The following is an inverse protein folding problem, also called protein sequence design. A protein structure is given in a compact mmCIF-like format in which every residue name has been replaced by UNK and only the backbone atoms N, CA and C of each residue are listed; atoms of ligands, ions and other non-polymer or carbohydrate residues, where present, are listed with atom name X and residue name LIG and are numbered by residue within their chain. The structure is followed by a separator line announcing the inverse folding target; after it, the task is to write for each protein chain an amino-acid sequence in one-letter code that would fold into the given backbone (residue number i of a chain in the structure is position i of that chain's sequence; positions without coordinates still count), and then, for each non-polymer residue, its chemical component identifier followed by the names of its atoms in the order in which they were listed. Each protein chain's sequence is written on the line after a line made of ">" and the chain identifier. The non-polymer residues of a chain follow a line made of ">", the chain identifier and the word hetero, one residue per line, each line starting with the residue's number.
data_IF_866306595200
#
_entry.id   IF_866306595200
#
_cell.length_a   1.000
_cell.length_b   1.000
_cell.length_c   1.000
_cell.angle_alpha   90.00
_cell.angle_beta   90.00
_cell.angle_gamma   90.00
#
_symmetry.space_group_name_H-M   'P 1'
#
loop_
_entity.id
_entity.type
_entity.pdbx_description
1 polymer ?
#
# COMPACT_ATOMS: atom_id res chain seq x y z
N UNK A 1 14.00 -13.05 4.54
CA UNK A 1 13.29 -12.21 4.14
C UNK A 1 11.84 -11.58 5.12
N UNK A 2 11.56 -10.58 4.49
CA UNK A 2 9.78 -9.98 5.54
C UNK A 2 9.14 -9.46 4.35
N UNK A 3 7.85 -10.31 5.11
CA UNK A 3 6.71 -9.91 3.76
C UNK A 3 5.91 -8.53 4.81
N UNK A 4 5.28 -7.15 4.58
CA UNK A 4 5.31 -6.54 4.77
C UNK A 4 3.39 -6.13 3.63
N UNK A 5 2.50 -6.55 4.43
CA UNK A 5 0.88 -6.51 4.02
C UNK A 5 0.13 -5.99 4.67
N UNK A 6 -0.48 -5.19 4.26
CA UNK A 6 -1.48 -3.81 4.16
C UNK A 6 -2.69 -4.11 3.87
N UNK A 7 -3.89 -3.52 3.98
CA UNK A 7 -5.22 -3.93 3.73
C UNK A 7 -5.89 -2.57 4.03
N UNK A 8 -6.44 -1.52 3.54
CA UNK A 8 -7.04 -0.44 3.73
C UNK A 8 -8.57 -0.23 2.99
N UNK A 9 -9.24 1.01 3.72
CA UNK A 9 -10.62 1.11 3.09
C UNK A 9 -10.46 1.85 2.57
N UNK A 10 -11.17 2.60 1.78
CA UNK A 10 -10.96 3.68 0.77
C UNK A 10 -12.35 4.51 1.68
N UNK A 11 -12.10 5.78 1.95
CA UNK A 11 -13.18 7.18 2.53
C UNK A 11 -14.51 6.52 1.77
N UNK A 12 -15.73 6.37 3.04
CA UNK A 12 -17.09 6.06 2.30
C UNK A 12 -17.90 7.07 1.95
N UNK A 13 -16.89 8.47 2.02
CA UNK A 13 -17.72 9.56 1.25
C UNK A 13 -17.05 9.97 -0.35
N UNK A 14 -16.32 9.02 -0.76
CA UNK A 14 -15.59 8.84 -2.25
C UNK A 14 -17.03 8.62 -3.09
N UNK A 15 -17.17 8.48 -4.04
CA UNK A 15 -18.13 8.24 -4.71
C UNK A 15 -17.28 7.03 -6.18
N UNK A 16 -18.28 6.17 -6.57
CA UNK A 16 -17.28 4.84 -7.26
C UNK A 16 -16.09 5.44 -8.37
N UNK A 17 -16.63 6.52 -8.80
CA UNK A 17 -15.54 6.79 -9.82
C UNK A 17 -14.12 7.59 -8.90
N UNK A 18 -14.52 8.17 -8.44
CA UNK A 18 -13.47 8.66 -7.28
C UNK A 18 -12.55 7.86 -6.54
N UNK A 19 -13.26 6.54 -6.25
CA UNK A 19 -12.64 5.41 -5.20
C UNK A 19 -11.49 4.33 -6.62
N UNK A 20 -12.51 4.50 -7.87
CA UNK A 20 -11.36 4.22 -8.94
C UNK A 20 -10.46 4.94 -9.08
N UNK A 21 -10.04 6.36 -8.92
CA UNK A 21 -9.42 6.91 -9.62
C UNK A 21 -8.30 7.30 -8.31
N UNK A 22 -8.57 6.88 -6.95
CA UNK A 22 -7.91 7.26 -6.09
C UNK A 22 -7.21 5.65 -6.02
N UNK A 23 -8.15 4.19 -5.89
CA UNK A 23 -7.50 3.12 -6.05
C UNK A 23 -6.13 3.11 -6.71
N UNK A 24 -6.24 3.57 -8.04
CA UNK A 24 -5.40 3.94 -9.42
C UNK A 24 -4.07 4.32 -8.94
N UNK A 25 -4.39 5.80 -8.11
CA UNK A 25 -3.33 6.69 -7.91
C UNK A 25 -2.32 6.11 -7.12
N UNK A 26 -3.34 5.27 -5.61
CA UNK A 26 -2.45 4.08 -4.43
C UNK A 26 -1.68 3.46 -5.16
N UNK A 27 -2.05 2.42 -5.89
CA UNK A 27 -1.32 1.63 -7.05
C UNK A 27 0.03 2.01 -7.57
N UNK A 28 0.03 3.39 -8.26
CA UNK A 28 0.61 3.64 -9.00
C UNK A 28 1.79 4.09 -8.35
N UNK A 29 1.51 5.17 -7.46
CA UNK A 29 2.43 6.04 -6.40
C UNK A 29 3.03 4.79 -5.33
N UNK A 30 2.61 3.44 -5.11
CA UNK A 30 3.11 2.65 -4.37
C UNK A 30 4.02 1.54 -5.26
N UNK A 31 3.72 1.42 -5.86
CA UNK A 31 4.58 0.39 -6.95
C UNK A 31 5.82 0.90 -7.36
N UNK A 32 5.69 2.34 -7.51
CA UNK A 32 6.44 2.95 -8.32
C UNK A 32 8.10 2.89 -7.31
N UNK A 33 8.03 2.69 -6.20
CA UNK A 33 8.91 2.66 -4.78
C UNK A 33 9.53 1.80 -5.06
N UNK A 34 9.87 0.45 -6.10
CA UNK A 34 10.31 -0.93 -6.71
C UNK A 34 11.41 0.24 -7.17
N UNK A 35 12.71 -0.42 -6.95
CA UNK A 35 14.00 0.22 -7.51
C UNK A 35 14.31 1.63 -7.08
N UNK A 36 13.51 2.71 -5.65
CA UNK A 36 13.58 3.62 -5.27
C UNK A 36 14.54 3.28 -3.84
N UNK A 37 13.61 2.69 -3.06
CA UNK A 37 14.10 2.01 -1.61
C UNK A 37 14.96 1.16 -1.24
N UNK A 38 15.91 1.24 -0.76
CA UNK A 38 17.08 0.08 0.05
C UNK A 38 16.41 -0.91 0.05
N UNK A 39 16.71 -2.04 -0.01
CA UNK A 39 15.97 -3.20 0.62
C UNK A 39 14.25 -4.00 0.18
N UNK A 40 13.92 -3.27 -0.81
CA UNK A 40 12.40 -3.39 -1.13
C UNK A 40 12.39 -4.06 -2.65
N UNK A 41 12.25 -5.69 -2.36
CA UNK A 41 12.69 -6.23 -3.09
C UNK A 41 11.44 -6.40 -4.20
N UNK A 42 10.16 -6.73 -3.66
CA UNK A 42 9.01 -6.73 -4.51
C UNK A 42 7.87 -5.95 -3.91
N UNK A 43 6.96 -5.03 -4.45
CA UNK A 43 5.85 -4.31 -3.99
C UNK A 43 4.42 -4.48 -5.46
N UNK A 44 3.65 -5.18 -4.76
CA UNK A 44 2.18 -4.77 -5.74
C UNK A 44 1.27 -4.60 -4.71
N UNK A 45 0.33 -3.81 -5.55
CA UNK A 45 -0.92 -3.21 -5.01
C UNK A 45 -2.30 -3.96 -5.60
N UNK A 46 -2.97 -4.62 -5.11
CA UNK A 46 -4.00 -5.27 -5.25
C UNK A 46 -5.48 -4.38 -5.18
N UNK A 47 -5.97 -3.74 -6.34
CA UNK A 47 -7.27 -3.19 -6.34
C UNK A 47 -8.54 -3.66 -7.43
N UNK A 48 -8.29 -4.61 -8.31
CA UNK A 48 -8.63 -5.38 -8.93
C UNK A 48 -9.77 -6.30 -8.31
N UNK A 49 -10.86 -7.02 -8.82
CA UNK A 49 -11.39 -8.25 -8.42
C UNK A 49 -12.05 -8.54 -7.23
N UNK A 50 -12.69 -7.26 -6.98
CA UNK A 50 -12.93 -7.44 -4.73
C UNK A 50 -14.31 -7.92 -5.28
N UNK A 51 -14.56 -9.12 -4.22
CA UNK A 51 -16.08 -9.34 -4.03
C UNK A 51 -16.76 -9.04 -3.13
N UNK A 52 -18.08 -9.02 -3.00
CA UNK A 52 -18.80 -8.28 -2.25
C UNK A 52 -18.48 -9.14 -0.77
N UNK A 53 -18.23 -9.88 -0.69
CA UNK A 53 -17.55 -10.76 0.83
C UNK A 53 -16.54 -9.68 1.70
N UNK A 54 -15.94 -8.99 1.01
CA UNK A 54 -14.61 -8.18 1.12
C UNK A 54 -15.23 -7.09 1.89
N UNK A 55 -14.48 -6.66 3.04
CA UNK A 55 -14.47 -5.55 3.87
C UNK A 55 -13.51 -4.56 4.04
N UNK A 56 -12.68 -4.70 2.97
CA UNK A 56 -11.04 -4.08 3.04
C UNK A 56 -11.50 -3.47 0.94
N UNK A 57 -10.66 -2.60 0.26
CA UNK A 57 -10.74 -2.76 -1.04
C UNK A 57 -9.40 -2.22 -1.70
N UNK A 58 -8.30 -2.37 -0.89
CA UNK A 58 -6.70 -2.61 -1.51
C UNK A 58 -6.02 -3.26 -0.75
N UNK A 59 -5.54 -4.02 -1.04
CA UNK A 59 -3.97 -5.01 -0.52
C UNK A 59 -2.78 -4.06 -1.18
N UNK A 60 -1.84 -3.85 -0.09
CA UNK A 60 -0.23 -3.96 -0.23
C UNK A 60 0.17 -4.98 -0.21
N UNK A 61 1.02 -5.68 -1.20
CA UNK A 61 1.47 -6.87 -1.08
C UNK A 61 3.02 -6.60 -0.99
N UNK A 62 3.84 -6.41 -0.24
CA UNK A 62 5.57 -6.09 -0.31
C UNK A 62 6.22 -7.09 0.07
N UNK A 63 7.76 -6.82 -0.62
CA UNK A 63 8.97 -8.29 0.34
C UNK A 63 9.94 -7.52 0.21
N UNK A 64 10.88 -7.75 1.63
CA UNK A 64 12.16 -6.60 1.91
C UNK A 64 12.78 -7.69 1.97
N UNK A 65 14.02 -7.11 2.16
CA UNK A 65 15.40 -8.23 2.65
C UNK A 65 15.34 -8.10 3.67
N UNK A 66 14.89 -7.59 4.81
CA UNK A 66 15.21 -7.63 6.43
C UNK A 66 13.85 -6.69 7.05
N UNK A 67 13.95 -7.12 8.51
CA UNK A 67 13.32 -5.96 9.11
C UNK A 67 13.18 -4.38 9.05
N UNK A 68 15.02 -4.58 9.19
CA UNK A 68 15.79 -3.40 9.37
C UNK A 68 15.80 -2.35 7.88
N UNK A 69 15.89 -3.52 6.88
CA UNK A 69 14.76 -2.60 5.68
C UNK A 69 13.55 -1.92 5.34
N UNK A 70 12.51 -2.57 6.09
CA UNK A 70 11.23 -2.61 6.56
C UNK A 70 11.01 -1.23 7.09
N UNK A 71 11.93 -0.94 8.42
CA UNK A 71 12.12 -0.22 9.05
C UNK A 71 12.80 1.59 8.31
N UNK A 72 13.52 1.00 6.95
CA UNK A 72 14.15 2.39 6.71
C UNK A 72 13.29 2.62 5.37
N UNK A 73 12.45 1.78 4.83
CA UNK A 73 11.36 1.66 3.78
C UNK A 73 10.22 3.12 4.69
N UNK A 74 10.08 2.46 5.57
CA UNK A 74 8.64 3.19 6.25
C UNK A 74 9.26 4.54 6.00
N UNK A 75 10.80 5.17 6.80
CA UNK A 75 10.43 6.22 6.73
C UNK A 75 11.09 7.12 5.36
N UNK A 76 11.52 6.45 4.50
CA UNK A 76 11.98 6.67 3.26
C UNK A 76 11.00 8.01 2.62
N UNK A 77 11.80 8.87 2.52
CA UNK A 77 11.10 9.66 1.95
C UNK A 77 10.15 9.74 0.66
N UNK A 78 10.07 9.06 -0.24
CA UNK A 78 9.97 8.54 -1.08
C UNK A 78 8.17 7.90 -0.87
N UNK A 79 8.54 7.13 0.09
CA UNK A 79 7.14 6.10 0.74
C UNK A 79 6.78 7.35 1.54
N UNK A 80 7.19 8.16 2.34
CA UNK A 80 7.02 9.22 2.94
C UNK A 80 5.79 9.87 2.12
N UNK A 81 6.65 10.33 0.98
CA UNK A 81 5.75 11.33 -0.03
C UNK A 81 4.43 11.00 -0.74
N UNK A 82 4.45 9.74 -1.11
CA UNK A 82 3.25 8.80 -1.21
C UNK A 82 2.28 8.52 -0.53
N UNK A 83 2.57 7.98 0.87
CA UNK A 83 1.37 7.80 1.92
C UNK A 83 1.08 9.26 2.23
N UNK A 84 1.46 10.39 2.20
CA UNK A 84 0.96 11.42 2.39
C UNK A 84 0.07 12.26 1.40
N UNK A 85 0.69 11.61 0.26
CA UNK A 85 0.44 12.52 -0.79
C UNK A 85 -1.34 11.69 -0.94
N UNK A 86 -1.12 10.03 -1.48
CA UNK A 86 -2.47 9.51 -1.79
C UNK A 86 -2.94 8.69 -1.10
N UNK A 87 -2.02 7.94 0.13
CA UNK A 87 -3.14 6.97 0.87
C UNK A 87 -3.78 7.28 1.95
N UNK A 88 -2.92 7.99 2.38
CA UNK A 88 -4.06 8.61 4.08
C UNK A 88 -5.00 9.81 3.59
N UNK A 89 -4.95 10.65 2.24
CA UNK A 89 -6.09 11.13 2.55
C UNK A 89 -7.33 10.35 1.92
N UNK A 90 -7.09 9.04 0.84
CA UNK A 90 -8.09 8.97 0.39
C UNK A 90 -8.29 6.98 1.27
N UNK A 91 -7.79 6.81 2.82
CA UNK A 91 -8.41 5.61 3.34
C UNK A 91 -8.95 6.17 4.90
N UNK A 92 -9.83 5.61 5.44
CA UNK A 92 -10.37 5.38 6.58
C UNK A 92 -9.94 4.29 7.05
N UNK A 93 -9.23 3.20 6.88
CA UNK A 93 -9.14 1.95 7.72
C UNK A 93 -7.45 1.23 7.28
N UNK A 94 -6.85 1.09 8.22
CA UNK A 94 -5.53 0.25 7.61
C UNK A 94 -5.16 -0.84 8.45
N UNK A 95 -4.57 -2.05 8.16
CA UNK A 95 -4.37 -3.04 9.20
C UNK A 95 -3.38 -3.91 8.48
N UNK A 96 -2.59 -3.75 9.19
CA UNK A 96 -1.31 -4.33 8.85
C UNK A 96 -0.50 -5.64 9.49
N UNK A 97 0.11 -6.47 8.53
CA UNK A 97 0.33 -7.49 9.05
C UNK A 97 2.21 -7.88 8.42
N UNK A 98 2.87 -7.57 9.09
CA UNK A 98 4.38 -7.81 8.81
C UNK A 98 5.25 -9.54 9.67
N UNK A 99 5.54 -9.89 8.72
CA UNK A 99 6.12 -11.44 9.02
C UNK A 99 7.10 -12.04 8.48
N UNK A 100 8.17 -12.70 9.20
CA UNK A 100 9.09 -13.77 8.45
C UNK A 100 9.02 -14.68 7.48
N UNK A 101 9.96 -14.37 6.53
CA UNK A 101 9.60 -15.81 5.60
C UNK A 101 10.93 -16.23 5.24
#
# INVERSE_FOLDING_TARGET
>A
MVKHIILWKLRSELSETEKREKALAIKQGLESLKGQVPGLLDIHVQIDGRLETSNADIMLDSTLESFDALKGYAVHPAHIAVANGVVRPNTELRTCLDFEI
#
